data_IF_455650107097
#
_entry.id   IF_455650107097
#
_cell.length_a   1.000
_cell.length_b   1.000
_cell.length_c   1.000
_cell.angle_alpha   90.00
_cell.angle_beta   90.00
_cell.angle_gamma   90.00
#
_symmetry.space_group_name_H-M   'P 1'
#
loop_
_entity.id
_entity.type
_entity.pdbx_description
1 polymer ?
#
# COMPACT_ATOMS: atom_id res chain seq x y z
N UNK A 1 -36.45 -6.70 26.99
CA UNK A 1 -36.17 -6.21 26.20
C UNK A 1 -34.96 -5.69 25.41
N UNK A 2 -34.75 -6.16 24.20
CA UNK A 2 -33.33 -6.36 23.68
C UNK A 2 -32.96 -4.57 23.18
N UNK A 3 -31.99 -4.62 23.80
CA UNK A 3 -30.76 -3.15 23.04
C UNK A 3 -29.97 -3.42 21.45
N UNK A 4 -30.98 -3.31 20.28
CA UNK A 4 -30.47 -2.98 19.21
C UNK A 4 -28.92 -2.58 19.56
N UNK A 5 -27.89 -3.06 18.85
CA UNK A 5 -26.92 -2.24 18.04
C UNK A 5 -27.16 -1.15 17.15
N UNK A 6 -26.24 0.22 17.49
CA UNK A 6 -26.23 0.96 16.53
C UNK A 6 -25.38 1.19 15.35
N UNK A 7 -25.89 0.65 14.30
CA UNK A 7 -25.57 0.54 12.60
C UNK A 7 -24.61 2.15 12.99
N UNK A 8 -23.24 1.35 12.29
CA UNK A 8 -22.34 2.01 11.63
C UNK A 8 -22.37 3.11 10.82
N UNK A 9 -22.69 4.16 10.36
CA UNK A 9 -23.03 4.66 9.92
C UNK A 9 -21.58 4.19 8.63
N UNK A 10 -21.66 4.12 7.00
CA UNK A 10 -20.96 4.55 6.00
C UNK A 10 -20.60 6.11 5.75
N UNK A 11 -19.06 5.47 5.35
CA UNK A 11 -18.77 7.24 5.25
C UNK A 11 -19.30 7.62 3.98
N UNK A 12 -20.07 8.92 3.62
CA UNK A 12 -20.44 9.28 2.71
C UNK A 12 -19.53 9.37 1.02
N UNK A 13 -20.02 9.30 -0.09
CA UNK A 13 -18.71 8.91 -0.95
C UNK A 13 -19.36 10.31 -2.14
N UNK A 14 -18.20 10.74 -2.27
CA UNK A 14 -19.00 11.96 -3.27
C UNK A 14 -19.25 11.32 -4.75
N UNK A 15 -19.94 11.65 -5.00
CA UNK A 15 -20.73 10.89 -6.05
C UNK A 15 -20.02 11.30 -7.56
N UNK A 16 -19.15 10.91 -8.23
CA UNK A 16 -18.50 11.78 -9.40
C UNK A 16 -19.68 11.02 -10.45
N UNK A 17 -19.95 11.68 -11.35
CA UNK A 17 -20.55 11.67 -13.27
C UNK A 17 -19.43 10.63 -13.63
N UNK A 18 -20.30 9.29 -14.42
CA UNK A 18 -19.27 7.90 -14.71
C UNK A 18 -18.83 8.46 -16.24
N UNK A 19 -18.07 9.38 -16.23
CA UNK A 19 -17.54 9.43 -17.62
C UNK A 19 -16.18 8.33 -17.97
N UNK A 20 -15.78 7.16 -18.46
CA UNK A 20 -14.98 6.11 -18.23
C UNK A 20 -13.46 7.11 -19.00
N UNK A 21 -13.62 8.30 -19.92
CA UNK A 21 -12.48 9.16 -20.35
C UNK A 21 -11.92 9.76 -19.39
N UNK A 22 -12.53 10.04 -17.70
CA UNK A 22 -12.39 10.56 -16.93
C UNK A 22 -11.12 10.12 -15.91
N UNK A 23 -11.06 8.72 -16.11
CA UNK A 23 -10.03 7.23 -15.74
C UNK A 23 -8.70 7.41 -16.68
N UNK A 24 -8.73 7.89 -17.83
CA UNK A 24 -7.37 8.14 -18.63
C UNK A 24 -5.95 8.18 -17.95
N UNK A 25 -5.36 7.05 -17.70
CA UNK A 25 -3.67 7.75 -17.94
C UNK A 25 -2.74 7.17 -18.78
N UNK A 26 -2.67 8.40 -18.89
CA UNK A 26 -1.40 7.95 -20.56
C UNK A 26 -0.19 7.43 -20.43
N UNK A 27 0.33 7.98 -19.08
CA UNK A 27 1.70 7.96 -19.04
C UNK A 27 1.92 5.94 -18.30
N UNK A 28 0.64 5.37 -18.38
CA UNK A 28 0.91 3.68 -17.69
C UNK A 28 2.06 2.83 -18.39
N UNK A 29 2.42 3.02 -19.41
CA UNK A 29 3.86 2.18 -20.42
C UNK A 29 4.61 2.47 -18.90
N UNK A 30 5.31 3.67 -18.81
CA UNK A 30 6.47 3.57 -17.86
C UNK A 30 6.25 2.56 -16.68
N UNK A 31 5.06 2.43 -15.64
CA UNK A 31 5.51 1.07 -15.09
C UNK A 31 3.37 0.41 -15.13
N UNK A 32 4.16 -0.48 -15.64
CA UNK A 32 2.70 -1.41 -16.23
C UNK A 32 2.08 -1.88 -15.46
N UNK A 33 1.66 -1.25 -14.41
CA UNK A 33 0.73 -2.09 -13.68
C UNK A 33 -1.10 -1.67 -13.59
N UNK A 34 -1.93 -2.60 -13.65
CA UNK A 34 -3.25 -2.87 -13.42
C UNK A 34 -3.36 -1.38 -12.37
N UNK A 35 -4.83 -1.20 -12.79
CA UNK A 35 -5.59 -1.04 -14.44
C UNK A 35 -5.28 -0.35 -15.45
N UNK A 36 -3.86 -0.52 -15.63
CA UNK A 36 -3.20 0.18 -16.75
C UNK A 36 -3.65 1.81 -16.86
N UNK A 37 -4.09 1.86 -18.01
CA UNK A 37 -4.89 3.14 -18.79
C UNK A 37 -5.63 3.48 -18.14
N UNK A 38 -6.89 2.77 -16.70
CA UNK A 38 -8.47 3.05 -16.59
C UNK A 38 -8.03 3.23 -15.56
N UNK A 39 -7.45 4.21 -14.52
CA UNK A 39 -7.06 4.38 -13.06
C UNK A 39 -8.79 5.08 -12.58
N UNK A 40 -9.68 4.62 -12.06
CA UNK A 40 -10.58 5.27 -11.18
C UNK A 40 -10.12 5.78 -10.08
N UNK A 41 -10.95 6.87 -9.32
CA UNK A 41 -10.66 7.55 -8.17
C UNK A 41 -11.63 7.24 -7.30
N UNK A 42 -11.22 6.70 -6.26
CA UNK A 42 -12.38 6.59 -4.99
C UNK A 42 -11.98 7.40 -4.13
N UNK A 43 -13.14 8.52 -3.86
CA UNK A 43 -12.84 9.98 -2.84
C UNK A 43 -13.69 9.48 -1.64
N UNK A 44 -12.82 9.11 -0.16
CA UNK A 44 -13.76 9.24 1.04
C UNK A 44 -12.94 10.07 2.13
N UNK A 45 -14.26 11.12 2.66
CA UNK A 45 -13.52 11.48 3.45
C UNK A 45 -13.70 10.90 5.22
N UNK A 46 -12.52 10.56 5.74
CA UNK A 46 -11.84 10.10 6.52
C UNK A 46 -12.19 10.71 7.98
N UNK A 47 -11.78 12.04 8.15
CA UNK A 47 -12.13 13.26 8.95
C UNK A 47 -12.92 14.43 8.82
N UNK A 48 -14.16 14.33 8.98
CA UNK A 48 -14.90 15.49 8.71
C UNK A 48 -13.83 16.77 8.49
N UNK A 49 -14.51 17.70 7.41
CA UNK A 49 -13.62 18.91 6.84
C UNK A 49 -12.31 19.34 6.95
N UNK A 50 -11.92 17.76 6.65
CA UNK A 50 -10.16 17.58 7.04
C UNK A 50 -9.65 17.02 6.86
N UNK A 51 -9.43 15.53 6.55
CA UNK A 51 -8.87 14.50 5.80
C UNK A 51 -9.57 13.45 5.20
N UNK A 52 -9.01 14.04 3.57
CA UNK A 52 -9.96 12.65 2.81
C UNK A 52 -8.63 11.36 2.23
N UNK A 53 -9.52 10.61 1.55
CA UNK A 53 -8.26 9.68 1.12
C UNK A 53 -9.08 9.43 -0.29
N UNK A 54 -7.86 8.92 -1.18
CA UNK A 54 -7.91 9.22 -3.00
C UNK A 54 -7.92 7.45 -3.06
N UNK A 55 -8.27 6.30 -3.76
CA UNK A 55 -7.86 5.85 -3.39
C UNK A 55 -8.29 4.71 -5.35
N UNK A 56 -6.62 4.42 -5.91
CA UNK A 56 -7.17 3.85 -6.87
C UNK A 56 -6.17 2.33 -6.78
N UNK A 57 -6.17 1.59 -7.82
CA UNK A 57 -6.19 0.41 -7.47
C UNK A 57 -4.19 0.02 -7.87
N UNK A 58 -4.10 -0.52 -8.10
CA UNK A 58 -2.41 -1.04 -8.32
C UNK A 58 -2.28 -2.75 -8.13
N UNK A 59 -1.26 -2.97 -9.23
CA UNK A 59 -1.07 -4.97 -9.08
C UNK A 59 -0.67 -5.44 -10.64
N UNK A 60 -0.66 -6.54 -10.38
CA UNK A 60 0.19 -7.52 -11.58
C UNK A 60 -0.92 -8.95 -11.31
N UNK A 61 -1.39 -9.65 -12.68
CA UNK A 61 -2.12 -10.42 -12.69
C UNK A 61 -3.49 -10.48 -11.98
N UNK A 62 -3.89 -9.72 -11.99
CA UNK A 62 -5.02 -9.40 -11.14
C UNK A 62 -5.16 -9.51 -9.80
N UNK A 63 -3.76 -9.63 -8.88
CA UNK A 63 -3.47 -9.46 -7.54
C UNK A 63 -3.52 -7.49 -7.51
N UNK A 64 -4.95 -7.10 -7.21
CA UNK A 64 -4.74 -5.87 -7.06
C UNK A 64 -5.03 -5.07 -6.22
N UNK A 65 -4.13 -4.45 -5.27
CA UNK A 65 -4.81 -3.95 -3.93
C UNK A 65 -4.98 -2.54 -4.20
N UNK A 66 -5.83 -1.71 -3.45
CA UNK A 66 -5.55 -0.25 -3.02
C UNK A 66 -4.10 0.21 -3.29
N UNK A 67 -4.13 1.47 -3.55
CA UNK A 67 -2.89 2.40 -3.79
C UNK A 67 -4.04 3.74 -3.07
N UNK A 68 -3.14 4.69 -2.31
CA UNK A 68 -3.76 5.63 -1.89
C UNK A 68 -2.89 6.87 -1.44
N UNK A 69 -3.29 8.04 -1.89
CA UNK A 69 -3.73 9.48 -1.71
C UNK A 69 -3.91 10.03 -0.39
N UNK A 70 -3.26 10.83 0.62
CA UNK A 70 -4.20 11.37 1.98
C UNK A 70 -3.86 13.07 1.57
N UNK A 71 -5.34 13.55 1.48
CA UNK A 71 -5.06 14.99 1.41
C UNK A 71 -5.95 15.51 2.64
N UNK A 72 -4.77 16.62 3.57
CA UNK A 72 -5.63 17.17 4.42
C UNK A 72 -5.29 18.32 4.29
N UNK A 73 -6.57 19.25 5.04
CA UNK A 73 -6.48 20.80 5.04
C UNK A 73 -5.93 21.17 6.01
N UNK A 74 -5.01 22.67 5.82
CA UNK A 74 -4.19 23.30 6.13
C UNK A 74 -5.06 24.51 7.40
N UNK A 75 -4.49 24.89 8.27
CA UNK A 75 -5.34 25.64 9.37
C UNK A 75 -4.69 27.35 8.47
N UNK A 76 -3.52 26.86 7.97
CA UNK A 76 -3.46 28.55 7.31
C UNK A 76 -3.69 28.85 5.74
N UNK A 77 -4.74 27.47 5.68
CA UNK A 77 -5.62 27.69 4.76
C UNK A 77 -4.34 27.05 3.30
N UNK A 78 -5.29 26.02 2.49
CA UNK A 78 -4.99 25.23 1.24
C UNK A 78 -4.90 23.93 1.76
N UNK A 79 -4.19 22.85 0.77
CA UNK A 79 -3.87 21.60 1.37
C UNK A 79 -3.00 20.73 1.02
N UNK A 80 -2.48 20.02 1.92
CA UNK A 80 -1.53 19.20 2.61
C UNK A 80 -1.43 17.62 1.64
N UNK A 81 -0.94 17.34 0.37
CA UNK A 81 -1.06 15.86 -0.04
C UNK A 81 0.20 15.18 -0.04
N UNK A 82 -0.47 13.90 0.59
CA UNK A 82 0.51 12.88 0.93
C UNK A 82 0.33 11.34 0.30
N UNK A 83 1.72 10.96 -0.68
CA UNK A 83 1.68 9.64 -1.67
C UNK A 83 0.33 9.54 -2.74
N UNK A 84 1.19 11.30 -3.79
CA UNK A 84 -0.09 11.03 -4.58
C UNK A 84 0.06 10.04 -5.47
N UNK A 85 -1.69 9.83 -5.92
CA UNK A 85 -2.27 8.54 -7.11
C UNK A 85 -2.22 8.62 -8.66
N UNK A 86 -2.62 8.41 -9.40
CA UNK A 86 -2.27 8.97 -10.86
C UNK A 86 -3.64 10.38 -11.05
N UNK A 87 -3.02 11.12 -11.50
CA UNK A 87 -3.55 12.62 -11.39
C UNK A 87 -4.51 12.52 -12.77
N UNK A 88 -5.40 11.73 -13.03
CA UNK A 88 -6.42 11.14 -13.92
C UNK A 88 -7.64 12.52 -13.97
N UNK A 89 -7.96 12.64 -14.80
CA UNK A 89 -9.50 13.87 -14.82
C UNK A 89 -10.17 13.54 -13.62
N UNK A 90 -10.48 12.40 -13.66
CA UNK A 90 -11.66 12.17 -12.46
C UNK A 90 -10.80 12.92 -10.70
N UNK A 91 -9.63 12.34 -10.73
CA UNK A 91 -9.06 12.44 -9.60
C UNK A 91 -8.47 14.02 -9.03
N UNK A 92 -8.08 14.70 -10.42
CA UNK A 92 -7.88 16.18 -10.26
C UNK A 92 -9.33 16.85 -10.24
N UNK A 93 -10.56 16.54 -10.74
CA UNK A 93 -11.64 17.35 -10.45
C UNK A 93 -12.16 17.25 -9.41
N UNK A 94 -11.61 15.76 -8.57
CA UNK A 94 -12.49 15.72 -7.14
C UNK A 94 -11.31 16.45 -6.21
N UNK A 95 -10.39 16.57 -6.30
CA UNK A 95 -9.14 17.61 -5.45
C UNK A 95 -9.19 19.24 -6.10
N UNK A 96 -9.70 19.01 -7.04
CA UNK A 96 -10.24 20.85 -7.24
C UNK A 96 -11.60 21.52 -6.49
N UNK A 97 -13.03 20.41 -6.55
CA UNK A 97 -13.72 20.48 -5.47
C UNK A 97 -12.98 20.93 -3.87
N UNK A 98 -12.19 20.07 -3.50
CA UNK A 98 -11.40 20.38 -2.08
C UNK A 98 -11.04 21.53 -2.73
N UNK A 99 -9.92 22.20 -3.34
CA UNK A 99 -9.11 23.03 -3.50
C UNK A 99 -10.15 24.82 -3.77
N UNK A 100 -11.29 24.35 -4.21
CA UNK A 100 -12.36 25.30 -4.40
C UNK A 100 -13.02 25.75 -2.81
N UNK A 101 -13.21 24.91 -1.92
CA UNK A 101 -13.37 25.13 -0.40
C UNK A 101 -12.15 25.54 0.34
N UNK A 102 -11.32 24.90 0.67
CA UNK A 102 -10.11 25.00 1.18
C UNK A 102 -9.31 25.32 0.88
N UNK A 103 -8.66 26.20 -0.32
CA UNK A 103 -7.38 27.31 -0.54
C UNK A 103 -6.32 26.05 -1.64
N UNK A 104 -5.60 26.07 -2.26
CA UNK A 104 -4.54 25.68 -3.26
C UNK A 104 -3.94 24.26 -2.32
N UNK A 105 -3.16 23.98 -2.79
CA UNK A 105 -2.66 23.01 -2.85
C UNK A 105 -0.99 22.99 -2.78
N UNK A 106 -0.76 23.34 -1.43
CA UNK A 106 0.45 24.33 -1.11
C UNK A 106 1.60 22.81 -1.03
N UNK A 107 1.58 22.20 -0.33
CA UNK A 107 2.88 20.96 -0.21
C UNK A 107 2.30 19.44 -0.92
N UNK A 108 3.20 18.83 -1.58
CA UNK A 108 2.90 17.59 -2.21
C UNK A 108 4.10 16.83 -1.53
N UNK A 109 4.38 15.74 -0.68
CA UNK A 109 4.77 14.85 -0.16
C UNK A 109 5.04 13.11 -0.61
N UNK A 110 6.17 13.28 -1.60
CA UNK A 110 6.96 11.75 -1.94
C UNK A 110 7.27 11.10 -0.52
N UNK A 111 6.53 10.57 0.11
CA UNK A 111 6.81 10.07 1.26
C UNK A 111 8.08 8.43 1.08
N UNK A 112 8.30 7.90 -0.03
CA UNK A 112 9.30 6.67 -0.18
C UNK A 112 9.98 6.97 -1.47
N UNK A 113 11.28 5.94 -0.97
CA UNK A 113 12.63 6.29 -2.19
C UNK A 113 12.04 5.02 -3.20
N UNK A 114 11.75 3.94 -2.25
CA UNK A 114 11.90 2.91 -3.02
C UNK A 114 10.84 2.06 -3.67
N UNK A 115 9.06 2.55 -3.26
CA UNK A 115 8.20 2.45 -3.70
C UNK A 115 8.19 3.61 -5.39
N UNK A 116 7.93 2.51 -6.26
CA UNK A 116 8.28 3.09 -7.55
C UNK A 116 6.17 3.60 -8.43
N UNK A 117 5.72 2.69 -7.96
CA UNK A 117 4.11 2.78 -7.47
C UNK A 117 3.44 4.30 -6.91
N UNK A 118 4.17 4.67 -6.16
CA UNK A 118 3.97 5.93 -5.02
C UNK A 118 4.67 7.50 -5.85
N UNK A 119 6.31 6.69 -6.42
CA UNK A 119 7.10 8.05 -7.07
C UNK A 119 6.32 8.54 -8.52
N UNK A 120 6.00 7.16 -9.93
CA UNK A 120 5.49 7.79 -10.92
C UNK A 120 4.81 8.94 -10.72
N UNK A 121 3.47 8.92 -9.76
CA UNK A 121 2.86 9.98 -9.62
C UNK A 121 2.94 11.23 -9.34
N UNK A 122 4.21 11.30 -8.94
CA UNK A 122 3.98 13.03 -8.26
C UNK A 122 4.75 14.08 -9.21
N UNK A 123 5.01 13.50 -10.02
CA UNK A 123 6.27 14.56 -11.10
C UNK A 123 4.53 15.23 -12.27
N UNK A 124 3.59 13.96 -12.15
CA UNK A 124 2.37 14.46 -13.14
C UNK A 124 1.58 15.16 -12.37
N UNK A 125 0.97 15.03 -11.26
CA UNK A 125 0.47 15.68 -10.31
C UNK A 125 0.64 16.79 -10.22
N UNK A 126 2.06 17.20 -9.36
CA UNK A 126 2.49 18.22 -9.06
C UNK A 126 2.36 19.05 -10.29
N UNK A 127 2.40 19.09 -11.81
CA UNK A 127 2.11 19.71 -12.66
C UNK A 127 0.73 20.14 -13.09
N UNK A 128 0.02 19.43 -12.37
CA UNK A 128 -1.54 19.97 -11.75
C UNK A 128 -1.77 20.86 -11.21
N UNK A 129 -0.84 20.95 -10.09
CA UNK A 129 -0.88 22.10 -9.32
C UNK A 129 0.73 22.96 -9.31
N UNK A 130 1.16 24.14 -9.98
CA UNK A 130 2.15 24.26 -10.17
C UNK A 130 2.65 25.34 -9.19
N UNK A 131 1.86 25.80 -8.36
CA UNK A 131 2.41 26.86 -6.98
C UNK A 131 2.65 25.73 -5.92
N UNK A 132 2.41 24.53 -5.56
CA UNK A 132 3.00 23.35 -5.00
C UNK A 132 3.81 23.68 -4.72
N UNK A 133 4.40 23.28 -3.40
CA UNK A 133 6.21 23.14 -3.00
C UNK A 133 5.99 20.84 -2.78
N UNK A 134 7.31 21.05 -3.45
CA UNK A 134 6.92 19.30 -3.77
C UNK A 134 8.36 18.99 -2.59
N UNK A 135 8.06 17.95 -1.82
CA UNK A 135 8.66 17.64 -0.50
C UNK A 135 9.00 15.75 -1.08
N UNK A 136 10.28 15.74 -0.83
CA UNK A 136 10.73 14.18 -1.14
C UNK A 136 11.42 13.66 0.06
N UNK A 137 10.97 12.40 0.70
CA UNK A 137 11.62 11.29 1.62
C UNK A 137 13.35 11.62 0.84
N UNK A 138 14.21 11.32 1.27
CA UNK A 138 16.14 11.64 0.92
C UNK A 138 16.28 10.40 0.47
N UNK A 139 17.49 10.22 -0.68
CA UNK A 139 18.46 9.01 -1.50
C UNK A 139 17.41 8.67 -2.42
N UNK A 140 16.33 9.74 -3.25
CA UNK A 140 15.84 8.71 -4.30
C UNK A 140 16.47 8.58 -5.31
N UNK A 141 16.31 7.13 -5.79
CA UNK A 141 16.75 6.58 -6.85
C UNK A 141 15.63 5.99 -8.18
N UNK A 142 16.14 5.73 -9.04
CA UNK A 142 15.60 5.05 -10.34
C UNK A 142 15.84 3.64 -10.62
N UNK A 143 15.15 2.52 -11.10
CA UNK A 143 15.42 1.64 -11.80
C UNK A 143 15.38 1.66 -13.09
N UNK A 144 15.99 0.74 -13.85
CA UNK A 144 17.43 0.02 -13.60
C UNK A 144 18.72 1.27 -13.37
N UNK A 145 18.34 2.55 -13.73
CA UNK A 145 19.76 3.47 -13.39
C UNK A 145 18.95 4.85 -12.73
N UNK A 146 20.22 4.91 -11.70
CA UNK A 146 19.88 5.90 -11.22
C UNK A 146 19.89 7.36 -12.11
N UNK A 147 18.55 7.71 -11.95
CA UNK A 147 18.25 9.16 -13.29
C UNK A 147 18.18 10.28 -12.16
N UNK A 148 18.09 11.66 -12.59
CA UNK A 148 17.87 12.70 -12.04
C UNK A 148 16.11 12.69 -12.00
N UNK A 149 15.50 13.08 -10.84
CA UNK A 149 14.35 13.72 -10.43
C UNK A 149 13.40 14.10 -11.86
N UNK A 150 14.23 15.63 -12.30
CA UNK A 150 14.05 16.40 -13.42
C UNK A 150 13.75 15.59 -14.25
N UNK A 151 14.14 14.38 -14.89
CA UNK A 151 13.98 13.64 -16.08
C UNK A 151 13.08 12.36 -15.69
N UNK A 152 12.41 12.31 -14.36
CA UNK A 152 11.77 11.34 -14.36
C UNK A 152 10.21 12.58 -13.70
N UNK A 153 10.09 13.69 -14.03
CA UNK A 153 9.58 14.46 -14.92
C UNK A 153 8.87 15.47 -13.07
N UNK A 154 10.19 15.50 -12.39
CA UNK A 154 9.66 16.37 -11.15
C UNK A 154 10.14 18.11 -11.41
N UNK A 155 9.47 18.89 -10.78
CA UNK A 155 9.59 20.08 -11.48
C UNK A 155 11.11 21.15 -10.57
N UNK A 156 11.71 20.81 -10.63
CA UNK A 156 13.56 20.78 -10.46
C UNK A 156 13.67 22.47 -9.85
N UNK A 157 12.83 23.36 -9.61
CA UNK A 157 12.86 24.92 -8.78
C UNK A 157 11.94 24.70 -7.94
N UNK A 158 11.14 23.63 -7.50
CA UNK A 158 9.93 23.52 -6.54
C UNK A 158 9.88 22.06 -5.58
N UNK A 159 11.26 21.01 -6.14
CA UNK A 159 11.03 19.81 -5.54
C UNK A 159 12.34 19.95 -4.60
N UNK A 160 12.14 19.56 -3.45
CA UNK A 160 13.29 19.67 -2.25
C UNK A 160 12.97 18.21 -1.68
N UNK A 161 14.41 17.65 -1.07
CA UNK A 161 13.94 16.89 0.12
C UNK A 161 13.90 17.23 1.51
N UNK A 162 12.60 16.45 1.94
CA UNK A 162 12.59 16.84 3.27
C UNK A 162 13.43 17.20 4.26
N UNK A 163 13.79 18.15 5.03
CA UNK A 163 14.43 18.51 6.05
C UNK A 163 14.31 16.99 6.82
N UNK A 164 16.08 16.94 7.56
CA UNK A 164 16.13 15.97 8.86
C UNK A 164 15.47 16.20 10.09
N UNK A 165 15.55 17.48 10.17
CA UNK A 165 14.59 17.96 11.57
C UNK A 165 13.58 18.41 11.13
N UNK A 166 12.45 17.66 11.50
CA UNK A 166 10.96 18.01 11.42
C UNK A 166 10.57 19.47 11.60
N UNK A 167 11.02 20.48 12.30
CA UNK A 167 10.67 21.37 12.92
C UNK A 167 11.48 22.74 12.03
N UNK A 168 12.10 22.47 10.83
CA UNK A 168 12.25 23.03 9.73
C UNK A 168 11.46 22.86 8.53
N UNK A 169 10.26 22.27 8.79
CA UNK A 169 9.38 22.00 7.59
C UNK A 169 8.38 23.41 7.43
N UNK A 170 7.88 23.72 6.04
CA UNK A 170 7.28 24.79 6.26
C UNK A 170 5.81 24.37 6.69
N UNK A 171 5.50 23.23 6.93
CA UNK A 171 4.14 22.91 8.12
C UNK A 171 4.40 22.05 9.17
N UNK A 172 5.57 22.79 10.03
CA UNK A 172 5.81 21.88 10.92
C UNK A 172 4.79 22.46 12.50
N UNK A 173 3.97 23.18 12.12
CA UNK A 173 3.12 23.58 13.24
C UNK A 173 2.23 22.58 13.22
N UNK A 174 1.94 22.10 12.33
CA UNK A 174 0.78 20.97 11.80
C UNK A 174 1.27 20.00 12.24
N UNK A 175 2.02 19.41 11.74
CA UNK A 175 2.46 18.72 11.66
C UNK A 175 3.74 17.86 12.37
N UNK A 176 4.11 16.78 12.60
CA UNK A 176 5.51 15.94 12.81
C UNK A 176 5.91 15.12 12.10
N UNK A 177 7.21 14.83 11.51
CA UNK A 177 7.61 13.50 10.81
C UNK A 177 9.03 12.65 11.26
N UNK A 178 9.22 11.61 10.83
CA UNK A 178 10.28 10.66 10.94
C UNK A 178 10.77 10.48 10.09
N UNK A 179 11.83 10.16 9.68
CA UNK A 179 12.05 9.28 8.18
C UNK A 179 13.04 8.32 9.02
N UNK A 180 12.69 6.99 8.38
CA UNK A 180 13.80 5.63 7.83
C UNK A 180 14.40 5.48 7.03
N UNK A 181 15.37 5.39 7.10
CA UNK A 181 16.28 5.80 5.67
C UNK A 181 17.27 4.77 5.74
N UNK A 182 16.99 3.53 5.18
CA UNK A 182 18.38 2.50 4.89
C UNK A 182 18.99 2.32 4.00
N UNK A 183 20.09 2.72 4.09
CA UNK A 183 20.83 1.89 2.82
C UNK A 183 21.26 0.67 2.73
N UNK A 184 20.85 0.29 0.96
CA UNK A 184 20.76 -1.32 0.44
C UNK A 184 21.73 -1.76 -0.50
N UNK A 185 22.79 -0.92 -0.13
CA UNK A 185 23.68 -0.80 -1.02
C UNK A 185 23.23 -0.05 -3.18
N UNK A 186 22.98 -0.94 -3.78
CA UNK A 186 22.31 -0.64 -4.82
C UNK A 186 21.20 0.12 -5.07
N UNK A 187 20.89 0.68 -3.55
CA UNK A 187 19.40 2.30 -3.69
C UNK A 187 19.15 2.21 -2.07
N UNK A 188 18.13 2.78 -2.09
CA UNK A 188 17.51 2.68 -0.68
C UNK A 188 16.21 2.96 -0.32
N UNK A 189 15.95 2.32 0.95
CA UNK A 189 14.75 2.22 1.52
C UNK A 189 14.36 3.51 2.27
N UNK A 190 13.83 4.13 1.83
CA UNK A 190 13.30 5.40 2.47
C UNK A 190 11.79 5.44 3.01
N UNK A 191 11.28 5.76 4.08
CA UNK A 191 9.75 5.86 4.33
C UNK A 191 9.80 6.72 5.23
N UNK A 192 8.85 8.06 5.28
CA UNK A 192 8.29 9.27 5.87
C UNK A 192 7.38 8.82 6.76
N UNK A 193 7.26 8.31 8.17
CA UNK A 193 6.01 8.60 8.95
C UNK A 193 5.36 10.49 8.63
N UNK A 194 4.45 10.76 8.66
CA UNK A 194 3.94 12.03 9.20
C UNK A 194 2.28 11.59 9.97
N UNK A 195 2.90 12.77 10.98
CA UNK A 195 2.04 12.46 12.40
C UNK A 195 1.01 13.64 11.71
N UNK A 196 -0.19 13.94 11.74
CA UNK A 196 -1.39 14.90 11.91
C UNK A 196 -1.59 15.35 13.30
N UNK A 197 -0.96 16.06 13.94
CA UNK A 197 -1.37 16.47 15.39
C UNK A 197 -2.59 16.32 15.96
N UNK A 198 -3.42 17.61 15.16
CA UNK A 198 -5.19 17.97 15.41
C UNK A 198 -5.63 16.64 15.31
N UNK A 199 -5.57 15.94 14.11
CA UNK A 199 -6.30 15.10 14.17
C UNK A 199 -5.90 13.29 14.37
N UNK A 200 -5.09 13.60 15.50
CA UNK A 200 -4.17 12.00 15.97
C UNK A 200 -4.20 11.28 15.15
N UNK A 201 -3.80 11.39 13.76
CA UNK A 201 -3.30 10.58 12.62
C UNK A 201 -2.15 10.13 12.09
N UNK A 202 -1.76 9.13 12.19
CA UNK A 202 -0.50 8.54 11.33
C UNK A 202 -0.64 8.39 9.70
N UNK A 203 0.32 8.81 9.43
CA UNK A 203 0.31 8.62 7.59
C UNK A 203 1.43 7.68 7.57
N UNK A 204 1.25 6.78 7.04
CA UNK A 204 2.22 5.77 6.36
C UNK A 204 2.35 5.14 5.24
N UNK A 205 3.43 4.39 4.25
CA UNK A 205 3.42 3.86 3.26
C UNK A 205 3.39 2.75 3.31
N UNK A 206 4.77 2.33 3.22
CA UNK A 206 4.81 0.57 3.23
C UNK A 206 4.80 -0.14 4.48
N UNK A 207 5.36 0.23 5.63
CA UNK A 207 5.71 -0.33 6.41
C UNK A 207 4.91 -0.88 7.76
N UNK A 208 3.63 -0.33 7.78
CA UNK A 208 2.33 -1.18 8.19
C UNK A 208 1.58 -1.57 7.13
N UNK A 209 0.52 -2.46 7.52
CA UNK A 209 -0.24 -3.27 6.49
C UNK A 209 -1.96 -3.64 7.66
N UNK A 210 -2.84 -3.45 7.40
CA UNK A 210 -3.94 -4.00 7.82
C UNK A 210 -4.58 -4.75 6.70
N UNK A 211 -5.02 -6.16 6.85
CA UNK A 211 -6.16 -6.75 5.99
C UNK A 211 -7.30 -6.41 6.30
N UNK A 212 -8.87 -5.89 5.70
CA UNK A 212 -9.88 -6.31 5.64
C UNK A 212 -10.53 -7.86 5.49
N UNK A 213 -11.35 -8.54 5.99
CA UNK A 213 -12.13 -9.28 5.68
C UNK A 213 -12.94 -9.37 4.61
N UNK A 214 -13.46 -8.00 4.10
CA UNK A 214 -13.95 -7.94 2.69
C UNK A 214 -13.72 -6.90 1.83
N UNK A 215 -13.68 -6.93 0.63
CA UNK A 215 -12.66 -5.96 -0.44
C UNK A 215 -12.98 -4.75 0.44
N UNK A 216 -12.34 -3.99 -0.31
CA UNK A 216 -12.83 -2.34 0.00
C UNK A 216 -13.44 -2.11 -1.29
N UNK A 217 -13.90 -0.82 -0.74
CA UNK A 217 -14.72 -0.10 -1.10
C UNK A 217 -14.21 -0.19 -3.03
N UNK A 218 -13.36 0.26 -3.62
CA UNK A 218 -12.38 0.42 -4.80
C UNK A 218 -12.29 -0.58 -5.49
N UNK A 219 -12.60 -2.14 -5.06
CA UNK A 219 -11.63 -3.27 -5.26
C UNK A 219 -13.13 -3.84 -5.77
N UNK A 220 -14.46 -2.89 -4.82
CA UNK A 220 -15.50 -3.78 -5.74
C UNK A 220 -16.04 -2.93 -7.08
N UNK A 221 -15.77 -2.10 -7.42
CA UNK A 221 -16.11 -0.98 -8.61
C UNK A 221 -15.91 -1.80 -9.93
N UNK A 222 -15.10 -2.66 -10.14
CA UNK A 222 -14.63 -3.86 -11.32
C UNK A 222 -14.27 -4.83 -10.36
N UNK A 223 -15.61 -5.94 -10.03
CA UNK A 223 -15.41 -7.52 -9.19
C UNK A 223 -14.40 -8.34 -9.97
N UNK A 224 -14.12 -8.07 -11.67
CA UNK A 224 -13.58 -9.21 -12.41
C UNK A 224 -12.11 -9.59 -11.63
N UNK A 225 -11.52 -9.03 -11.40
CA UNK A 225 -10.24 -9.22 -10.52
C UNK A 225 -10.82 -10.33 -9.26
N UNK A 226 -11.44 -9.96 -8.65
CA UNK A 226 -11.76 -10.59 -7.38
C UNK A 226 -12.30 -12.36 -7.80
N UNK A 227 -13.34 -11.98 -8.72
CA UNK A 227 -14.11 -13.18 -9.60
C UNK A 227 -13.18 -14.28 -10.15
N UNK A 228 -11.79 -13.35 -10.30
CA UNK A 228 -10.68 -14.26 -11.24
C UNK A 228 -10.20 -14.88 -10.44
N UNK A 229 -9.56 -14.32 -8.84
CA UNK A 229 -8.96 -14.93 -7.92
C UNK A 229 -10.02 -16.02 -7.09
N UNK A 230 -10.96 -16.08 -7.34
CA UNK A 230 -11.84 -16.71 -6.54
C UNK A 230 -11.88 -18.13 -7.15
N UNK A 231 -11.79 -18.46 -8.01
CA UNK A 231 -11.52 -19.61 -8.28
C UNK A 231 -10.82 -20.77 -8.17
N UNK A 232 -10.95 -21.68 -7.85
CA UNK A 232 -9.79 -23.03 -7.68
C UNK A 232 -8.79 -23.35 -8.79
N UNK A 233 -9.16 -23.18 -9.55
CA UNK A 233 -8.83 -23.14 -11.29
C UNK A 233 -9.60 -22.84 -12.42
N UNK A 234 -8.70 -23.49 -13.67
CA UNK A 234 -9.16 -22.74 -14.70
C UNK A 234 -10.65 -23.51 -15.12
N UNK A 235 -11.13 -24.76 -14.91
CA UNK A 235 -12.48 -25.11 -15.14
C UNK A 235 -13.45 -24.39 -14.61
N UNK A 236 -13.51 -23.84 -13.34
CA UNK A 236 -13.86 -23.08 -12.89
C UNK A 236 -14.80 -21.60 -14.04
N UNK A 237 -16.09 -21.56 -13.12
CA UNK A 237 -16.77 -20.63 -14.06
C UNK A 237 -16.89 -19.61 -12.94
N UNK A 238 -17.23 -18.17 -13.68
CA UNK A 238 -16.93 -16.54 -12.87
C UNK A 238 -18.41 -16.57 -12.30
N UNK A 239 -17.87 -16.34 -11.27
CA UNK A 239 -19.55 -16.38 -10.90
C UNK A 239 -19.39 -14.61 -10.33
N UNK A 240 -20.40 -13.86 -10.02
CA UNK A 240 -20.70 -12.60 -9.33
C UNK A 240 -21.47 -12.99 -8.29
N UNK A 241 -20.84 -13.19 -6.97
CA UNK A 241 -21.75 -13.34 -5.69
C UNK A 241 -20.85 -12.69 -4.03
N UNK A 242 -21.61 -12.22 -3.37
CA UNK A 242 -20.64 -11.45 -2.41
C UNK A 242 -19.60 -12.64 -1.98
N UNK A 243 -19.98 -14.01 -2.01
CA UNK A 243 -18.84 -14.71 -1.12
C UNK A 243 -17.77 -14.90 -1.92
N UNK A 244 -17.96 -15.24 -3.56
CA UNK A 244 -16.94 -15.03 -4.50
C UNK A 244 -16.06 -14.15 -4.43
N UNK A 245 -16.58 -12.62 -4.55
CA UNK A 245 -15.58 -11.67 -4.34
C UNK A 245 -14.86 -11.55 -2.95
N UNK A 246 -15.28 -11.55 -2.25
CA UNK A 246 -14.48 -11.89 -0.17
C UNK A 246 -13.82 -12.75 -0.84
N UNK A 247 -13.91 -13.98 -1.35
CA UNK A 247 -12.85 -15.19 -1.49
C UNK A 247 -11.81 -14.86 -2.43
N UNK A 248 -12.14 -14.19 -3.54
CA UNK A 248 -11.35 -13.55 -4.22
C UNK A 248 -10.31 -12.16 -3.64
N UNK A 249 -11.05 -11.59 -3.05
CA UNK A 249 -10.08 -10.64 -2.59
C UNK A 249 -9.33 -11.19 -0.82
N UNK A 250 -9.40 -12.36 -0.38
CA UNK A 250 -8.79 -13.11 0.20
C UNK A 250 -7.73 -13.84 -0.39
N UNK A 251 -7.79 -14.23 -1.01
CA UNK A 251 -6.40 -14.89 -1.84
C UNK A 251 -5.58 -13.72 -2.66
N UNK A 252 -6.30 -12.60 -3.21
CA UNK A 252 -5.47 -11.32 -3.75
C UNK A 252 -4.72 -11.12 -2.04
N UNK A 253 -5.23 -10.63 -1.29
CA UNK A 253 -4.45 -10.73 -0.19
C UNK A 253 -3.25 -11.56 0.18
N UNK A 254 -3.07 -12.70 0.30
CA UNK A 254 -2.43 -13.88 0.38
C UNK A 254 -1.12 -13.45 -0.99
N UNK A 255 -2.22 -13.26 -1.76
CA UNK A 255 -0.81 -13.06 -3.31
C UNK A 255 -0.01 -11.57 -2.95
N UNK A 256 -0.60 -11.13 -2.86
CA UNK A 256 -0.08 -9.25 -2.90
C UNK A 256 1.15 -9.62 -1.49
N UNK A 257 0.95 -10.10 -0.35
CA UNK A 257 1.45 -9.88 0.95
C UNK A 257 2.74 -11.15 1.08
N UNK A 258 2.61 -12.39 0.49
CA UNK A 258 3.54 -13.18 0.18
C UNK A 258 4.18 -13.82 -1.11
N UNK A 259 3.54 -13.40 -2.32
CA UNK A 259 3.91 -13.23 -3.57
C UNK A 259 3.22 -14.73 -4.41
N UNK A 260 3.98 -16.11 -3.12
CA UNK A 260 3.54 -17.21 -3.39
C UNK A 260 3.17 -17.71 -2.43
N UNK A 261 2.31 -17.57 -1.28
CA UNK A 261 2.13 -18.38 -0.43
C UNK A 261 2.02 -19.80 -0.30
N UNK A 262 2.53 -20.84 0.94
CA UNK A 262 2.14 -22.32 0.97
C UNK A 262 0.87 -22.95 0.39
N UNK A 263 0.03 -22.13 0.33
CA UNK A 263 -1.07 -22.83 -0.29
C UNK A 263 -1.88 -22.46 -1.27
N UNK A 264 -0.62 -21.76 -1.99
CA UNK A 264 -0.64 -21.35 -3.74
C UNK A 264 0.36 -22.32 -4.37
N UNK A 265 -0.63 -23.21 -4.96
CA UNK A 265 0.27 -24.24 -5.95
C UNK A 265 0.28 -23.65 -7.45
N UNK A 266 1.38 -23.60 -8.56
CA UNK A 266 1.54 -23.38 -9.52
C UNK A 266 1.60 -24.02 -10.64
N UNK A 267 0.74 -24.68 -11.23
CA UNK A 267 0.58 -25.40 -12.09
C UNK A 267 1.56 -25.36 -13.14
N UNK A 268 2.02 -26.51 -13.58
CA UNK A 268 3.29 -26.61 -15.04
C UNK A 268 2.90 -26.70 -16.24
N UNK A 269 3.74 -26.00 -17.07
CA UNK A 269 3.06 -25.37 -18.37
C UNK A 269 2.19 -26.14 -19.06
N UNK A 270 2.43 -27.46 -19.05
CA UNK A 270 1.86 -28.55 -20.30
C UNK A 270 0.55 -28.50 -19.85
N UNK A 271 0.48 -28.50 -18.21
CA UNK A 271 -1.05 -28.81 -17.80
C UNK A 271 -1.85 -27.59 -17.49
N UNK A 272 -0.83 -26.60 -17.54
CA UNK A 272 -2.13 -25.33 -17.86
C UNK A 272 -2.74 -24.54 -19.20
N UNK A 273 -1.58 -25.51 -20.16
CA UNK A 273 -2.57 -25.41 -21.92
C UNK A 273 -3.73 -25.95 -21.72
N UNK A 274 -3.56 -27.90 -21.23
CA UNK A 274 -4.68 -28.41 -20.95
C UNK A 274 -5.88 -28.14 -20.51
N UNK A 275 -5.54 -27.17 -19.26
CA UNK A 275 -6.75 -26.93 -18.33
C UNK A 275 -7.68 -25.62 -19.17
N UNK A 276 -6.26 -24.46 -19.82
CA UNK A 276 -6.87 -24.14 -20.57
C UNK A 276 -7.90 -24.00 -21.51
N UNK A 277 -7.68 -25.09 -22.36
CA UNK A 277 -8.79 -25.56 -23.35
C UNK A 277 -10.01 -26.22 -23.31
N UNK A 278 -9.75 -26.53 -21.55
CA UNK A 278 -10.94 -26.29 -20.83
C UNK A 278 -11.86 -25.77 -20.61
N UNK A 279 -11.46 -24.77 -20.31
CA UNK A 279 -11.85 -23.39 -19.53
C UNK A 279 -13.40 -22.77 -20.19
N UNK A 280 -14.58 -22.42 -19.28
CA UNK A 280 -15.30 -22.18 -19.68
C UNK A 280 -15.67 -20.70 -20.87
N UNK A 281 -14.43 -19.86 -20.13
CA UNK A 281 -14.39 -18.50 -20.66
C UNK A 281 -12.88 -18.51 -21.05
N UNK A 282 -12.67 -18.25 -22.48
CA UNK A 282 -11.30 -17.57 -23.17
C UNK A 282 -11.20 -16.68 -23.74
N UNK A 283 -11.78 -15.29 -23.15
CA UNK A 283 -11.56 -14.25 -23.49
C UNK A 283 -10.50 -13.23 -23.03
N UNK A 284 -9.85 -12.62 -23.69
CA UNK A 284 -8.05 -11.60 -23.36
C UNK A 284 -8.43 -11.71 -22.18
N UNK A 285 -9.41 -11.38 -21.84
CA UNK A 285 -9.74 -10.45 -20.05
C UNK A 285 -9.52 -11.46 -19.18
N UNK A 286 -10.43 -12.59 -19.62
CA UNK A 286 -9.29 -14.02 -19.02
C UNK A 286 -8.63 -14.76 -19.29
N UNK A 287 -7.20 -14.18 -19.73
CA UNK A 287 -6.37 -14.62 -20.45
C UNK A 287 -5.92 -15.77 -21.11
N UNK A 288 -7.05 -15.85 -22.01
CA UNK A 288 -7.46 -16.97 -22.96
C UNK A 288 -7.74 -18.27 -22.26
N UNK A 289 -8.44 -18.42 -21.12
CA UNK A 289 -8.53 -19.57 -20.08
C UNK A 289 -7.02 -20.04 -19.41
N UNK A 290 -6.06 -19.14 -19.48
CA UNK A 290 -5.14 -19.42 -18.53
C UNK A 290 -5.15 -18.67 -17.20
N UNK A 291 -4.86 -20.19 -16.43
CA UNK A 291 -5.38 -19.80 -14.95
C UNK A 291 -4.48 -20.66 -14.37
N UNK A 292 -2.95 -20.45 -14.28
CA UNK A 292 -1.66 -20.79 -13.64
C UNK A 292 -1.80 -21.41 -11.70
N UNK A 293 -3.22 -21.10 -11.34
CA UNK A 293 -2.96 -21.15 -10.03
C UNK A 293 -4.24 -22.42 -9.18
N UNK A 294 -3.69 -22.92 -8.16
CA UNK A 294 -3.94 -24.03 -7.14
C UNK A 294 -4.28 -23.80 -6.25
N UNK A 295 -5.29 -23.38 -5.39
CA UNK A 295 -5.42 -23.31 -4.13
C UNK A 295 -5.79 -24.75 -3.62
N UNK A 296 -5.04 -24.67 -2.26
CA UNK A 296 -5.34 -25.75 -1.09
C UNK A 296 -6.42 -25.23 -0.16
N UNK A 297 -7.34 -26.40 0.05
CA UNK A 297 -8.72 -26.16 1.35
C UNK A 297 -8.39 -25.49 2.06
N UNK A 298 -7.24 -25.55 2.59
CA UNK A 298 -6.91 -24.89 4.27
C UNK A 298 -5.87 -23.18 3.81
N UNK A 299 -6.49 -22.61 2.92
CA UNK A 299 -6.43 -21.22 2.26
C UNK A 299 -6.49 -20.50 3.13
N UNK A 300 -8.01 -20.47 3.83
CA UNK A 300 -8.55 -20.38 4.16
C UNK A 300 -7.90 -19.68 6.03
N UNK A 301 -7.66 -20.59 6.88
CA UNK A 301 -6.78 -20.80 7.92
C UNK A 301 -5.33 -19.40 7.42
N UNK A 302 -5.04 -19.58 6.83
CA UNK A 302 -3.51 -18.70 6.17
C UNK A 302 -3.74 -17.21 5.78
N UNK A 303 -4.96 -17.37 5.48
CA UNK A 303 -6.19 -15.99 5.05
C UNK A 303 -6.31 -15.37 6.56
N UNK A 304 -6.60 -16.14 7.86
CA UNK A 304 -7.38 -15.72 8.89
C UNK A 304 -5.97 -15.65 9.86
N UNK A 305 -4.84 -15.77 9.38
CA UNK A 305 -3.23 -15.80 10.44
C UNK A 305 -2.67 -14.29 9.92
N UNK A 306 -3.00 -14.37 8.33
CA UNK A 306 -2.88 -13.14 8.00
C UNK A 306 -3.20 -11.55 8.57
N UNK A 307 -4.68 -11.69 8.69
CA UNK A 307 -5.79 -10.91 9.15
C UNK A 307 -5.17 -10.54 10.51
N UNK A 308 -5.09 -11.76 11.33
CA UNK A 308 -5.41 -11.57 12.54
C UNK A 308 -5.65 -10.63 13.32
N UNK A 309 -7.45 -10.76 13.11
CA UNK A 309 -8.54 -9.56 13.42
C UNK A 309 -8.23 -8.31 13.26
N UNK A 310 -7.40 -8.08 11.81
CA UNK A 310 -7.34 -6.46 11.42
C UNK A 310 -6.41 -6.05 12.14
N UNK A 311 -5.50 -6.56 12.55
CA UNK A 311 -4.28 -5.85 13.47
C UNK A 311 -3.16 -5.09 12.15
N UNK A 312 -2.44 -4.60 12.76
CA UNK A 312 -1.44 -3.88 12.01
C UNK A 312 -0.17 -4.54 11.95
N UNK A 313 0.68 -4.96 11.03
CA UNK A 313 1.71 -6.08 10.91
C UNK A 313 2.69 -5.19 9.78
N UNK A 314 4.05 -5.73 9.74
CA UNK A 314 5.13 -5.39 8.93
C UNK A 314 4.92 -6.24 7.99
N UNK A 315 4.84 -5.90 6.73
CA UNK A 315 4.41 -6.70 5.47
C UNK A 315 6.08 -7.54 5.01
N UNK A 316 5.51 -9.32 5.23
CA UNK A 316 6.85 -10.27 5.01
C UNK A 316 7.85 -9.93 4.26
N UNK A 317 7.80 -9.22 3.01
CA UNK A 317 8.67 -8.63 2.52
C UNK A 317 9.94 -7.98 3.26
N UNK A 318 9.38 -6.95 3.61
CA UNK A 318 10.18 -5.91 4.59
C UNK A 318 10.51 -6.36 5.82
N UNK A 319 10.05 -7.33 6.34
CA UNK A 319 10.66 -7.92 7.68
C UNK A 319 11.30 -9.23 6.98
N UNK A 320 12.20 -9.64 6.09
CA UNK A 320 12.94 -10.54 5.82
C UNK A 320 13.99 -9.70 4.97
N UNK A 321 13.61 -9.13 3.93
CA UNK A 321 14.53 -8.84 2.50
C UNK A 321 15.34 -7.46 3.10
N UNK A 322 14.30 -6.12 4.41
CA UNK A 322 14.65 -4.58 4.00
C UNK A 322 15.08 -4.44 5.61
N UNK A 323 14.19 -4.11 6.60
CA UNK A 323 14.45 -4.04 8.16
C UNK A 323 15.23 -4.55 8.37
N UNK A 324 15.59 -5.53 8.58
CA UNK A 324 16.57 -6.96 9.16
C UNK A 324 18.12 -6.15 8.87
N UNK A 325 18.24 -5.40 7.71
CA UNK A 325 19.61 -5.14 7.05
C UNK A 325 20.03 -3.66 8.08
N UNK A 326 18.93 -2.85 8.74
CA UNK A 326 19.58 -1.85 9.81
C UNK A 326 18.26 -1.59 11.15
N UNK A 327 18.56 -2.88 11.72
CA UNK A 327 18.08 -3.50 12.91
C UNK A 327 17.70 -1.80 14.02
N UNK A 328 18.79 -1.61 14.50
CA UNK A 328 18.88 -0.58 15.72
C UNK A 328 17.88 0.68 15.15
N UNK A 329 18.22 1.03 13.78
CA UNK A 329 17.79 2.46 13.05
C UNK A 329 16.22 2.21 12.62
N UNK A 330 15.74 1.05 12.59
CA UNK A 330 14.36 0.91 12.35
C UNK A 330 14.40 1.05 13.83
N UNK A 331 14.47 0.16 14.95
CA UNK A 331 14.11 0.53 16.41
C UNK A 331 13.91 1.78 16.83
N UNK A 332 15.21 2.60 16.62
CA UNK A 332 14.72 4.37 17.23
C UNK A 332 13.86 4.76 16.43
N UNK A 333 13.61 4.69 14.70
CA UNK A 333 12.85 4.98 14.32
C UNK A 333 11.12 4.51 14.29
N UNK A 334 10.88 3.40 15.32
CA UNK A 334 9.91 2.83 15.63
C UNK A 334 9.34 3.79 16.87
N UNK A 335 10.86 3.79 17.70
CA UNK A 335 10.20 4.50 18.91
C UNK A 335 10.06 6.09 18.74
N UNK A 336 10.72 6.21 18.10
CA UNK A 336 10.42 7.79 18.12
C UNK A 336 9.07 8.25 17.34
N UNK A 337 8.58 7.37 16.44
CA UNK A 337 7.27 7.40 16.07
C UNK A 337 6.20 7.11 16.81
N UNK A 338 6.31 5.85 17.82
CA UNK A 338 5.56 5.75 19.31
C UNK A 338 5.80 6.67 20.23
N UNK A 339 6.30 7.87 20.10
CA UNK A 339 5.91 9.13 21.10
C UNK A 339 4.95 9.79 20.86
N UNK A 340 4.62 9.74 19.35
CA UNK A 340 3.57 10.87 18.90
C UNK A 340 1.96 10.19 19.40
N UNK A 341 1.26 10.78 19.86
CA UNK A 341 -0.30 10.15 20.32
C UNK A 341 -1.21 10.12 19.39
N UNK A 342 -1.08 9.43 18.33
CA UNK A 342 -1.91 8.97 17.20
C UNK A 342 -3.03 7.92 17.69
N UNK A 343 -4.35 7.91 16.91
CA UNK A 343 -5.44 7.00 17.22
C UNK A 343 -5.99 6.28 16.03
N UNK A 344 -5.09 6.44 15.06
CA UNK A 344 -5.71 6.12 13.54
C UNK A 344 -4.58 6.25 12.77
N UNK A 345 -4.29 5.40 11.96
CA UNK A 345 -3.42 5.09 11.13
C UNK A 345 -3.98 5.17 9.45
N UNK A 346 -3.24 5.79 8.68
CA UNK A 346 -3.86 6.02 6.97
C UNK A 346 -2.47 5.37 6.76
N UNK A 347 -2.95 3.99 6.07
CA UNK A 347 -1.04 3.90 5.21
C UNK A 347 -1.78 3.94 4.18
N UNK A 348 -0.57 3.55 3.15
CA UNK A 348 -1.42 3.78 1.15
C UNK A 348 -1.31 2.92 0.68
N UNK A 349 -2.21 1.45 1.18
CA UNK A 349 -2.51 -0.02 0.75
C UNK A 349 -3.55 -0.50 1.72
N UNK A 350 -3.82 -1.19 1.33
CA UNK A 350 -5.24 -1.99 1.98
C UNK A 350 -5.98 -1.40 2.89
N UNK A 351 -6.33 -1.64 4.34
CA UNK A 351 -7.25 -0.94 4.67
C UNK A 351 -6.69 0.29 4.81
N UNK A 352 -8.08 0.87 5.35
CA UNK A 352 -7.69 2.59 6.11
C UNK A 352 -9.25 3.04 6.48
N UNK A 353 -9.42 3.97 7.18
CA UNK A 353 -8.53 4.04 8.51
C UNK A 353 -8.34 2.71 9.28
N UNK A 354 -7.04 2.57 9.98
CA UNK A 354 -6.86 1.67 10.91
C UNK A 354 -7.06 2.46 12.47
N UNK A 355 -7.62 1.49 13.28
CA UNK A 355 -7.67 2.60 14.38
C UNK A 355 -6.89 1.11 15.25
N UNK A 356 -5.39 2.31 15.26
CA UNK A 356 -4.32 1.71 15.85
C UNK A 356 -3.97 2.74 17.02
N UNK A 357 -3.05 2.63 17.83
CA UNK A 357 -2.40 3.57 18.92
C UNK A 357 -1.07 3.16 18.82
N UNK A 358 0.04 4.48 19.55
CA UNK A 358 1.28 3.80 19.53
C UNK A 358 2.13 2.16 19.57
N UNK A 359 1.24 1.67 20.87
CA UNK A 359 1.70 0.71 21.62
C UNK A 359 1.52 -0.45 20.19
N UNK A 360 -0.06 -0.60 19.55
CA UNK A 360 0.08 -1.93 18.72
C UNK A 360 0.93 -1.54 17.67
N UNK A 361 1.07 -0.05 17.13
CA UNK A 361 2.03 0.18 16.49
C UNK A 361 3.47 -0.53 16.42
N UNK A 362 3.87 -0.08 17.70
CA UNK A 362 5.40 -0.71 18.36
C UNK A 362 5.48 -2.82 17.84
N UNK A 363 4.15 -3.16 18.30
CA UNK A 363 3.87 -4.09 18.74
C UNK A 363 4.24 -5.04 16.83
N UNK A 364 3.45 -4.24 16.15
CA UNK A 364 3.51 -5.31 14.69
C UNK A 364 5.00 -5.27 13.91
N UNK A 365 6.35 -4.58 14.88
CA UNK A 365 7.88 -4.71 14.57
C UNK A 365 8.33 -5.38 16.05
N UNK A 366 7.83 -6.04 16.48
CA UNK A 366 8.15 -7.12 17.32
C UNK A 366 9.08 -8.36 16.53
N UNK A 367 9.20 -8.55 15.64
CA UNK A 367 10.06 -9.49 14.82
C UNK A 367 11.06 -9.27 14.61
N UNK A 368 11.44 -8.01 14.43
CA UNK A 368 13.01 -7.75 14.85
C UNK A 368 13.48 -7.97 16.03
N UNK A 369 12.79 -7.54 17.36
CA UNK A 369 13.08 -7.97 18.64
C UNK A 369 13.73 -8.98 18.91
N UNK A 370 12.56 -10.36 18.15
CA UNK A 370 13.03 -11.61 18.42
C UNK A 370 13.99 -12.10 17.86
N UNK A 371 14.27 -11.66 16.46
CA UNK A 371 15.40 -11.97 15.59
C UNK A 371 16.90 -11.87 16.29
N UNK A 372 17.16 -10.49 17.38
CA UNK A 372 18.36 -10.15 17.17
C UNK A 372 18.12 -10.14 18.86
N UNK A 373 17.45 -10.86 19.48
CA UNK A 373 17.38 -11.04 20.99
C UNK A 373 18.19 -12.50 21.21
N UNK A 374 19.37 -12.66 21.38
CA UNK A 374 19.97 -13.66 21.91
C UNK A 374 20.06 -14.00 23.49
N UNK A 375 18.94 -13.97 24.28
CA UNK A 375 18.79 -14.18 25.65
C UNK A 375 17.20 -14.93 25.64
N UNK A 376 16.54 -16.41 26.15
CA UNK A 376 16.36 -16.58 27.67
C UNK A 376 15.05 -16.29 27.98
N UNK A 377 14.50 -14.64 27.44
CA UNK A 377 13.16 -14.21 28.20
C UNK A 377 12.32 -14.73 27.13
N UNK A 378 11.47 -15.50 27.18
CA UNK A 378 9.89 -15.79 26.80
C UNK A 378 9.31 -14.44 27.56
N UNK A 379 9.01 -13.35 27.09
CA UNK A 379 8.16 -12.44 27.01
C UNK A 379 7.55 -13.29 25.69
N UNK A 380 6.52 -13.51 26.29
CA UNK A 380 4.91 -14.02 25.04
C UNK A 380 4.40 -12.94 25.49
N UNK A 381 4.24 -12.27 24.24
CA UNK A 381 3.70 -11.09 23.58
C UNK A 381 2.42 -11.35 22.59
N UNK A 382 1.48 -11.36 22.70
CA UNK A 382 0.09 -11.82 22.17
C UNK A 382 0.12 -11.51 20.49
N UNK A 383 0.82 -11.38 19.69
CA UNK A 383 0.81 -11.00 17.96
C UNK A 383 0.57 -12.83 17.60
N UNK A 384 -0.40 -12.70 16.95
CA UNK A 384 -0.05 -14.34 16.14
C UNK A 384 0.47 -13.90 15.28
N UNK A 385 2.04 -14.44 15.35
CA UNK A 385 3.05 -14.20 14.29
C UNK A 385 2.20 -14.93 12.75
N UNK A 386 2.86 -14.43 11.67
CA UNK A 386 2.78 -14.87 10.43
C UNK A 386 3.22 -16.12 10.24
N UNK A 387 2.21 -17.06 9.61
CA UNK A 387 2.76 -18.81 9.45
C UNK A 387 4.03 -18.52 8.87
N UNK A 388 5.05 -19.08 9.26
CA UNK A 388 6.53 -19.31 8.94
C UNK A 388 6.23 -19.93 7.34
N UNK A 389 5.27 -20.54 6.96
CA UNK A 389 5.35 -21.76 5.73
C UNK A 389 5.06 -20.73 4.75
N UNK A 390 4.21 -19.84 5.08
CA UNK A 390 3.82 -18.88 3.70
C UNK A 390 4.99 -18.13 3.51
N UNK A 391 5.79 -17.78 4.07
CA UNK A 391 7.13 -16.75 4.14
C UNK A 391 8.25 -17.34 3.89
N UNK A 392 8.04 -19.18 3.58
CA UNK A 392 9.10 -20.02 3.05
C UNK A 392 9.28 -19.15 1.00
N UNK A 393 8.38 -18.60 0.73
CA UNK A 393 9.24 -18.23 -0.75
C UNK A 393 10.06 -16.97 -0.52
N UNK A 394 9.38 -16.10 0.27
CA UNK A 394 10.21 -14.58 0.16
C UNK A 394 11.94 -15.12 0.80
N UNK A 395 11.91 -16.05 1.72
CA UNK A 395 13.27 -16.60 2.42
C UNK A 395 13.95 -17.13 1.38
N UNK A 396 13.44 -17.87 0.15
CA UNK A 396 13.79 -18.68 -0.97
C UNK A 396 14.02 -17.38 -1.82
N UNK A 397 13.57 -16.52 -1.82
CA UNK A 397 13.71 -14.96 -2.76
C UNK A 397 15.16 -14.70 -2.05
N UNK A 398 15.38 -14.39 -1.32
CA UNK A 398 16.09 -13.35 -0.33
C UNK A 398 17.61 -13.92 -0.83
N UNK A 399 17.46 -15.54 -0.26
CA UNK A 399 18.89 -16.26 -0.34
C UNK A 399 19.10 -16.75 -1.90
N UNK A 400 18.38 -16.67 -3.01
CA UNK A 400 18.37 -16.28 -4.42
C UNK A 400 19.01 -14.85 -4.43
N UNK A 401 18.52 -14.35 -3.94
CA UNK A 401 19.04 -12.66 -4.69
C UNK A 401 20.77 -12.13 -3.54
N UNK A 402 21.14 -12.80 -2.30
CA UNK A 402 22.13 -12.56 -1.84
C UNK A 402 23.06 -13.66 -2.71
N UNK A 403 22.63 -14.61 -2.85
CA UNK A 403 23.46 -15.90 -4.00
C UNK A 403 23.61 -15.31 -5.28
N UNK A 404 23.27 -14.38 -5.64
CA UNK A 404 23.51 -13.52 -7.12
C UNK A 404 24.08 -12.09 -6.38
N UNK A 405 24.52 -11.90 -5.34
CA UNK A 405 24.82 -10.31 -5.22
C UNK A 405 24.02 -9.32 -5.22
N UNK A 406 22.77 -9.20 -5.46
CA UNK A 406 21.96 -8.68 -5.57
C UNK A 406 21.31 -7.73 -3.94
N UNK A 407 21.25 -8.33 -3.31
CA UNK A 407 21.41 -8.46 -1.80
C UNK A 407 22.38 -8.47 -0.97
N UNK A 408 22.30 -7.72 0.24
CA UNK A 408 23.85 -7.82 1.08
C UNK A 408 22.86 -9.00 2.07
N UNK A 409 23.81 -9.86 2.73
CA UNK A 409 23.44 -10.57 3.83
C UNK A 409 23.30 -9.97 5.07
N UNK A 410 22.25 -10.63 5.81
CA UNK A 410 22.25 -10.15 7.49
C UNK A 410 22.99 -10.08 8.29
N UNK A 411 23.78 -9.24 8.53
CA UNK A 411 24.87 -9.48 9.78
C UNK A 411 24.14 -9.51 10.79
N UNK A 412 24.07 -10.72 11.47
CA UNK A 412 23.40 -11.41 12.54
C UNK A 412 24.54 -11.00 13.72
#
# INVERSE_FOLDING_TARGET
MGHKPKEKRQPESMQSSTNSQDWLWPFWPALPLYPYSQRRTLCLEIVKDTIWTFEQLHGILYTIVPIRMTVIKLEAGGLFVYAPVAPTIECIRLVKELVAKHGDVKYIILPTSSGLEHKIFVGPFARCFSQAQVFIAPHQWSFPLTLPLSWLGFPQKRTQVLPEDSSQAPFADEFEYAVLDIDLGRGSFAEVAVFHKRSHTLLLTDSILSVPEDPPAINQLDPYPLLFHARNNASEAIEDNQLNRRQGWQRISLFAVFFRPSVLKITGLGQMFCDALKAPQKSLKAYCGLFPFRWQDNWKQSFDALRGGGRPFVAPILQVLILPQAPQQVLNWVDKVATWNFQQIIPCHFDSPIKANPHQFQQAFNFLKRQFSISGDSVVNETQPLLEQDMRFIKELEAGLVKCGIATPVDL
#
